data_IF_563216356864
#
_entry.id   IF_563216356864
#
_cell.length_a   1.000
_cell.length_b   1.000
_cell.length_c   1.000
_cell.angle_alpha   90.00
_cell.angle_beta   90.00
_cell.angle_gamma   90.00
#
_symmetry.space_group_name_H-M   'P 1'
#
loop_
_entity.id
_entity.type
_entity.pdbx_description
1 polymer ?
#
# COMPACT_ATOMS: atom_id res chain seq x y z
N UNK A 1 5.22 -3.36 -13.46
CA UNK A 1 6.31 -3.10 -12.48
C UNK A 1 5.25 -3.40 -10.81
N UNK A 2 6.09 -2.68 -9.86
CA UNK A 2 6.07 -2.65 -8.37
C UNK A 2 6.22 -1.51 -7.82
N UNK A 3 5.18 -1.10 -7.31
CA UNK A 3 5.14 0.47 -6.42
C UNK A 3 4.83 0.14 -5.08
N UNK A 4 5.56 0.64 -4.05
CA UNK A 4 5.34 0.43 -2.49
C UNK A 4 4.52 2.21 -2.23
N UNK A 5 3.59 2.38 -1.45
CA UNK A 5 2.78 3.81 -1.45
C UNK A 5 2.98 3.63 0.36
N UNK A 6 3.58 4.41 1.46
CA UNK A 6 3.39 4.67 2.70
C UNK A 6 1.56 5.27 2.76
N UNK A 7 1.04 5.25 3.36
CA UNK A 7 -0.39 5.71 3.60
C UNK A 7 -1.17 5.36 2.44
N UNK A 8 -1.61 4.05 2.03
CA UNK A 8 -2.26 3.85 0.79
C UNK A 8 -4.07 4.32 1.20
N UNK A 9 -4.44 4.17 2.34
CA UNK A 9 -5.58 4.61 2.92
C UNK A 9 -5.60 6.07 2.93
N UNK A 10 -5.19 6.77 2.52
CA UNK A 10 -5.29 8.46 2.75
C UNK A 10 -5.82 8.60 1.30
N UNK A 11 -6.24 10.17 1.21
CA UNK A 11 -7.07 10.58 0.15
C UNK A 11 -5.93 10.21 -1.29
N UNK A 12 -4.62 11.33 -0.96
CA UNK A 12 -3.81 10.77 -2.12
C UNK A 12 -3.07 9.43 -2.57
N UNK A 13 -3.31 8.72 -1.24
CA UNK A 13 -2.59 7.76 -1.63
C UNK A 13 -3.76 6.19 -2.03
N UNK A 14 -5.00 6.44 -1.59
CA UNK A 14 -5.81 5.73 -2.63
C UNK A 14 -5.94 5.87 -4.09
N UNK A 15 -6.23 7.08 -4.41
CA UNK A 15 -6.11 7.88 -5.86
C UNK A 15 -4.92 6.96 -6.28
N UNK A 16 -3.62 7.46 -5.89
CA UNK A 16 -2.66 6.81 -6.76
C UNK A 16 -2.68 5.38 -6.57
N UNK A 17 -3.01 4.75 -5.77
CA UNK A 17 -2.60 2.99 -5.97
C UNK A 17 -4.12 2.72 -7.06
N UNK A 18 -5.10 3.18 -6.71
CA UNK A 18 -6.36 2.81 -8.19
C UNK A 18 -5.16 3.43 -9.68
N UNK A 19 -4.94 4.31 -10.02
CA UNK A 19 -4.36 4.46 -11.03
C UNK A 19 -3.22 3.75 -11.22
N UNK A 20 -2.40 2.81 -10.56
CA UNK A 20 -1.21 2.38 -10.51
C UNK A 20 -1.72 0.93 -10.99
N UNK A 21 -3.19 0.37 -10.15
CA UNK A 21 -3.37 -0.74 -10.34
C UNK A 21 -4.15 -0.61 -11.78
N UNK A 22 -4.86 0.24 -12.39
CA UNK A 22 -5.30 0.17 -13.56
C UNK A 22 -4.15 0.48 -14.53
N UNK A 23 -2.78 0.74 -14.57
CA UNK A 23 -1.28 0.45 -15.09
C UNK A 23 -0.56 -1.12 -14.84
N UNK A 24 -2.02 -1.69 -14.17
CA UNK A 24 -1.21 -3.34 -14.13
C UNK A 24 -0.14 -3.36 -13.06
N UNK A 25 0.23 -2.35 -12.62
CA UNK A 25 1.32 -2.52 -11.63
C UNK A 25 0.73 -3.36 -10.02
N UNK A 26 1.76 -4.13 -9.55
CA UNK A 26 1.52 -4.65 -8.35
C UNK A 26 2.05 -3.96 -7.11
N UNK A 27 0.73 -3.71 -6.50
CA UNK A 27 1.14 -2.30 -5.26
C UNK A 27 1.13 -2.92 -4.00
N UNK A 28 1.78 -2.16 -3.49
CA UNK A 28 2.09 -3.11 -1.85
C UNK A 28 2.01 -1.49 -1.31
N UNK A 29 0.73 -1.55 -0.25
CA UNK A 29 1.18 -0.39 0.77
C UNK A 29 0.98 -0.39 2.27
N UNK A 30 1.07 0.71 2.99
CA UNK A 30 1.10 0.83 4.28
C UNK A 30 -0.26 0.99 4.85
N UNK A 31 -0.70 0.78 5.51
CA UNK A 31 -2.49 1.10 6.63
C UNK A 31 -1.79 1.79 8.21
N UNK A 32 -1.98 3.24 8.11
CA UNK A 32 -2.20 3.49 9.44
C UNK A 32 -3.36 3.10 10.26
N UNK A 33 -2.81 2.60 11.20
CA UNK A 33 -3.75 1.94 12.28
C UNK A 33 -3.95 3.42 13.02
N UNK A 34 -5.18 3.55 13.56
CA UNK A 34 -5.49 4.02 14.59
C UNK A 34 -6.46 3.63 15.20
N UNK A 35 -7.49 4.53 15.94
CA UNK A 35 -8.63 3.80 17.18
C UNK A 35 -9.57 3.23 16.13
N UNK A 36 -9.67 3.66 15.07
CA UNK A 36 -10.12 2.60 14.07
C UNK A 36 -9.23 2.84 12.73
N UNK A 37 -9.42 1.63 11.94
CA UNK A 37 -8.61 1.04 10.75
C UNK A 37 -10.02 1.88 9.88
N UNK A 38 -9.44 3.02 8.91
CA UNK A 38 -10.22 3.32 7.53
C UNK A 38 -9.77 3.15 6.46
N UNK A 39 -10.22 1.84 5.94
CA UNK A 39 -10.18 1.58 4.69
C UNK A 39 -11.17 2.08 3.45
N UNK A 40 -12.23 2.91 3.85
CA UNK A 40 -13.58 3.24 2.87
C UNK A 40 -12.58 3.74 1.30
N UNK A 41 -11.79 4.69 1.49
CA UNK A 41 -11.40 4.75 0.38
C UNK A 41 -11.22 3.62 -0.99
N UNK A 42 -10.33 2.94 0.03
CA UNK A 42 -9.98 1.95 -0.59
C UNK A 42 -10.67 0.32 -0.76
N UNK A 43 -11.70 0.33 -0.26
CA UNK A 43 -12.45 -1.35 0.09
C UNK A 43 -12.61 -1.29 -1.53
N UNK A 44 -12.98 -0.41 -2.51
CA UNK A 44 -13.07 -1.16 -4.12
C UNK A 44 -11.74 -1.49 -4.41
N UNK A 45 -10.73 -0.77 -4.05
CA UNK A 45 -9.76 -1.91 -4.60
C UNK A 45 -9.12 -2.87 -3.67
N UNK A 46 -9.58 -3.11 -2.36
CA UNK A 46 -9.58 -4.23 -2.02
C UNK A 46 -10.20 -5.85 -2.65
N UNK A 47 -11.50 -5.48 -2.39
CA UNK A 47 -12.44 -5.74 -3.28
C UNK A 47 -11.69 -6.79 -4.53
N UNK A 48 -11.23 -6.35 -5.26
CA UNK A 48 -11.06 -5.88 -7.00
C UNK A 48 -9.33 -6.95 -7.20
N UNK A 49 -8.90 -6.43 -6.32
CA UNK A 49 -7.21 -6.73 -6.23
C UNK A 49 -6.66 -7.36 -5.01
N UNK A 50 -6.86 -7.23 -3.86
CA UNK A 50 -6.05 -7.65 -2.73
C UNK A 50 -5.72 -9.19 -2.77
N UNK A 51 -4.67 -9.45 -2.16
CA UNK A 51 -3.96 -10.90 -2.92
C UNK A 51 -3.52 -11.73 -4.37
N UNK A 52 -3.78 -10.45 -4.63
CA UNK A 52 -3.65 -10.50 -6.65
C UNK A 52 -2.31 -9.46 -6.84
N UNK A 53 -3.02 -8.52 -7.07
CA UNK A 53 -2.12 -6.83 -7.69
C UNK A 53 -1.88 -5.95 -6.19
N UNK A 54 -2.45 -6.39 -5.40
CA UNK A 54 -2.67 -5.28 -4.31
C UNK A 54 -2.53 -6.27 -2.74
N UNK A 55 -1.47 -5.77 -2.13
CA UNK A 55 -0.88 -6.35 -0.81
C UNK A 55 -0.82 -5.07 -0.08
N UNK A 56 -1.31 -5.15 0.91
CA UNK A 56 -1.27 -4.11 2.62
C UNK A 56 -0.61 -4.87 3.53
N UNK A 57 -0.38 -3.32 4.28
CA UNK A 57 0.59 -4.14 5.74
C UNK A 57 -0.01 -2.85 7.03
N UNK A 58 -0.26 -2.90 8.14
CA UNK A 58 -0.11 -1.96 9.35
C UNK A 58 1.17 -1.56 9.40
N UNK A 59 1.09 -0.05 9.06
CA UNK A 59 2.58 0.24 9.23
C UNK A 59 2.92 0.68 10.54
N UNK A 60 2.00 0.54 12.04
CA UNK A 60 2.20 0.10 13.31
C UNK A 60 2.55 -1.06 13.60
N UNK A 61 2.57 -1.89 12.96
CA UNK A 61 3.83 -3.08 12.90
C UNK A 61 5.29 -3.46 12.59
N UNK A 62 5.46 -2.00 11.66
CA UNK A 62 6.75 -2.01 10.66
C UNK A 62 7.49 -0.93 11.71
N UNK A 63 8.80 -1.92 12.49
CA UNK A 63 10.01 -0.76 12.98
C UNK A 63 11.12 -0.31 11.60
N UNK A 64 11.77 0.21 11.58
CA UNK A 64 12.81 0.65 10.96
C UNK A 64 13.28 -0.95 10.25
N UNK A 65 13.58 -2.07 11.08
CA UNK A 65 14.01 -3.28 9.90
C UNK A 65 13.04 -3.80 9.77
N UNK A 66 12.50 -3.83 10.11
CA UNK A 66 10.89 -5.00 9.19
C UNK A 66 10.79 -4.11 8.27
N UNK A 67 10.82 -2.78 8.23
CA UNK A 67 9.94 -2.02 7.02
C UNK A 67 11.37 -2.64 5.75
N UNK A 68 12.50 -2.49 6.45
CA UNK A 68 14.05 -2.58 5.28
C UNK A 68 13.71 -4.14 4.48
N UNK A 69 13.62 -5.14 5.63
CA UNK A 69 13.16 -6.47 5.08
C UNK A 69 12.45 -6.76 4.40
N UNK A 70 11.04 -5.60 4.59
CA UNK A 70 9.76 -5.66 3.64
C UNK A 70 10.32 -5.31 2.30
N UNK A 71 10.99 -3.66 2.50
CA UNK A 71 11.04 -3.71 0.88
C UNK A 71 12.28 -4.11 0.10
N UNK A 72 13.42 -5.12 0.87
CA UNK A 72 14.38 -5.99 0.12
C UNK A 72 13.88 -7.24 -0.11
N UNK A 73 12.74 -7.30 0.57
CA UNK A 73 11.96 -8.64 0.02
C UNK A 73 11.03 -8.35 -1.42
N UNK A 74 10.31 -7.42 -1.45
CA UNK A 74 9.27 -6.92 -2.52
C UNK A 74 9.86 -6.08 -3.53
N UNK A 75 11.28 -5.44 -3.21
CA UNK A 75 12.46 -4.95 -4.41
C UNK A 75 10.98 -3.58 -5.27
N UNK A 76 10.24 -3.23 -5.12
CA UNK A 76 9.64 -1.90 -5.49
C UNK A 76 10.63 -1.23 -6.50
N UNK A 77 9.84 -1.43 -7.95
CA UNK A 77 10.30 -0.15 -8.71
C UNK A 77 10.12 1.44 -8.25
N UNK A 78 9.22 1.39 -7.72
CA UNK A 78 8.66 2.93 -7.26
C UNK A 78 8.38 2.79 -5.75
N UNK A 79 8.87 3.91 -5.16
CA UNK A 79 8.38 4.12 -4.12
C UNK A 79 7.86 5.88 -3.66
N UNK A 80 6.73 5.83 -2.90
CA UNK A 80 5.81 6.77 -2.70
C UNK A 80 5.47 7.05 -0.99
N UNK A 81 6.49 8.06 -1.13
CA UNK A 81 5.98 8.17 0.58
C UNK A 81 4.84 9.70 0.75
N UNK A 82 3.49 8.64 1.08
CA UNK A 82 2.59 10.00 1.63
C UNK A 82 1.77 9.67 2.67
N UNK A 83 2.59 9.13 4.01
CA UNK A 83 2.39 9.04 5.26
C UNK A 83 3.21 10.14 6.04
#
# INVERSE_FOLDING_TARGET
MKAFITGINGQDGSYLAEFLLNKKYEVHGTIRRSSSINTEKIDHLISEHQGTSLHLYYSDLLDSSSLTNLLSNIKPDEVYNLA
#
